data_IF_140788280359
#
_entry.id   IF_140788280359
#
_cell.length_a   1.000
_cell.length_b   1.000
_cell.length_c   1.000
_cell.angle_alpha   90.00
_cell.angle_beta   90.00
_cell.angle_gamma   90.00
#
_symmetry.space_group_name_H-M   'P 1'
#
loop_
_entity.id
_entity.type
_entity.pdbx_description
1 polymer ?
#
# COMPACT_ATOMS: atom_id res chain seq x y z
N UNK A 1 11.95 -30.67 -0.91
CA UNK A 1 12.23 -29.85 -1.62
C UNK A 1 11.49 -29.13 -2.41
N UNK A 2 10.31 -29.53 -3.19
CA UNK A 2 9.40 -28.67 -4.04
C UNK A 2 8.20 -28.21 -3.23
N UNK A 3 8.00 -28.52 -2.02
CA UNK A 3 7.12 -27.41 -1.23
C UNK A 3 7.96 -26.28 -0.99
N UNK A 4 9.20 -25.82 -0.50
CA UNK A 4 9.76 -24.98 -0.31
C UNK A 4 9.83 -23.95 -1.22
N UNK A 5 10.26 -24.43 -2.39
CA UNK A 5 10.05 -23.29 -3.15
C UNK A 5 8.91 -22.89 -3.77
N UNK A 6 8.05 -23.31 -3.81
CA UNK A 6 6.39 -23.44 -3.86
C UNK A 6 6.12 -21.95 -2.85
N UNK A 7 6.22 -21.70 -1.61
CA UNK A 7 6.23 -21.30 -0.56
C UNK A 7 7.04 -19.86 -0.76
N UNK A 8 8.16 -19.60 -1.14
CA UNK A 8 8.83 -19.00 -1.51
C UNK A 8 8.79 -18.29 -2.99
N UNK A 9 7.97 -18.58 -3.69
CA UNK A 9 7.41 -17.84 -5.09
C UNK A 9 6.08 -16.64 -4.51
N UNK A 10 5.68 -17.01 -3.39
CA UNK A 10 4.32 -15.87 -3.10
C UNK A 10 4.81 -15.07 -2.43
N UNK A 11 6.51 -15.27 -1.63
CA UNK A 11 7.12 -13.77 -1.53
C UNK A 11 7.71 -13.21 -2.30
N UNK A 12 7.40 -13.20 -3.36
CA UNK A 12 7.93 -12.21 -4.61
C UNK A 12 7.05 -10.93 -4.70
N UNK A 13 7.31 -10.06 -4.17
CA UNK A 13 6.42 -9.31 -4.24
C UNK A 13 5.66 -8.64 -5.07
N UNK A 14 5.39 -9.11 -6.01
CA UNK A 14 4.13 -9.44 -7.21
C UNK A 14 2.90 -9.82 -6.12
N UNK A 15 3.07 -10.92 -5.65
CA UNK A 15 2.02 -11.90 -4.87
C UNK A 15 1.70 -11.26 -3.24
N UNK A 16 2.79 -10.74 -2.56
CA UNK A 16 3.11 -10.62 -0.82
C UNK A 16 3.52 -9.17 -1.05
N UNK A 17 3.04 -8.32 0.05
CA UNK A 17 3.54 -7.04 -0.10
C UNK A 17 3.94 -6.68 1.62
N UNK A 18 4.94 -6.72 2.30
CA UNK A 18 5.78 -6.36 3.36
C UNK A 18 4.23 -4.83 4.24
N UNK A 19 4.04 -5.40 5.20
CA UNK A 19 3.02 -4.51 5.45
C UNK A 19 3.17 -3.19 5.31
N UNK A 20 3.65 -2.19 5.96
CA UNK A 20 4.18 -1.42 5.22
C UNK A 20 4.53 -1.33 4.06
N UNK A 21 4.34 -1.40 3.36
CA UNK A 21 4.34 -1.04 1.79
C UNK A 21 2.77 -1.50 1.10
N UNK A 22 2.29 -2.35 1.67
CA UNK A 22 0.77 -2.68 1.00
C UNK A 22 0.33 -1.41 1.57
N UNK A 23 0.49 -0.87 2.52
CA UNK A 23 -0.38 0.31 3.16
C UNK A 23 -0.29 1.57 2.41
N UNK A 24 1.07 1.80 1.93
CA UNK A 24 1.63 2.65 0.83
C UNK A 24 0.62 2.66 -0.25
N UNK A 25 0.47 1.54 -0.76
CA UNK A 25 -0.02 0.80 -1.92
C UNK A 25 -1.47 1.39 -1.91
N UNK A 26 -1.88 0.71 -0.71
CA UNK A 26 -3.58 1.11 -0.36
C UNK A 26 -3.86 2.46 -0.30
N UNK A 27 -3.31 3.17 0.37
CA UNK A 27 -3.32 4.69 0.28
C UNK A 27 -3.15 5.46 -0.73
N UNK A 28 -2.37 5.04 -1.74
CA UNK A 28 -2.28 5.97 -2.79
C UNK A 28 -2.90 5.62 -3.67
N UNK A 29 -3.77 3.89 -3.61
CA UNK A 29 -4.98 3.70 -4.69
C UNK A 29 -6.33 4.54 -4.09
N UNK A 30 -6.22 4.55 -2.89
CA UNK A 30 -7.42 5.39 -2.28
C UNK A 30 -7.41 6.84 -2.68
N UNK A 31 -6.46 7.61 -3.36
CA UNK A 31 -6.07 8.81 -3.63
C UNK A 31 -6.63 9.24 -5.17
N UNK A 32 -6.01 7.99 -6.11
CA UNK A 32 -5.86 7.72 -7.23
C UNK A 32 -7.42 7.01 -7.49
N UNK A 33 -8.46 6.63 -6.88
CA UNK A 33 -9.58 5.94 -6.97
C UNK A 33 -10.50 7.89 -6.66
N UNK A 34 -10.23 8.11 -5.71
CA UNK A 34 -11.20 9.70 -5.03
C UNK A 34 -9.61 10.76 -6.82
N UNK A 35 -9.58 10.95 -7.71
CA UNK A 35 -9.30 11.84 -8.25
C UNK A 35 -8.25 12.72 -7.22
N UNK A 36 -7.76 12.50 -6.31
CA UNK A 36 -6.89 13.16 -5.63
C UNK A 36 -7.36 14.28 -4.46
N UNK A 37 -8.57 13.96 -4.35
CA UNK A 37 -9.49 14.87 -3.53
C UNK A 37 -9.46 14.47 -2.16
N UNK A 38 -9.76 13.06 -1.69
CA UNK A 38 -9.71 12.82 -0.64
C UNK A 38 -8.10 11.39 0.15
N UNK A 39 -7.95 11.81 1.35
CA UNK A 39 -6.38 11.24 1.95
C UNK A 39 -7.07 9.47 2.41
N UNK A 40 -8.09 9.31 2.18
CA UNK A 40 -8.37 7.86 2.85
C UNK A 40 -7.97 6.91 2.30
N UNK A 41 -7.38 5.94 3.14
CA UNK A 41 -6.94 4.41 2.74
C UNK A 41 -8.19 3.90 1.64
N UNK A 42 -7.82 3.36 0.03
CA UNK A 42 -8.55 2.17 -0.11
C UNK A 42 -8.80 1.15 0.89
N UNK A 43 -10.23 0.93 1.45
CA UNK A 43 -10.29 -0.24 1.59
C UNK A 43 -11.85 -0.85 0.89
N UNK A 44 -11.75 -2.17 0.11
CA UNK A 44 -12.76 -3.21 -0.44
C UNK A 44 -13.72 -3.37 0.39
N UNK A 45 -13.83 -3.29 1.47
CA UNK A 45 -14.87 -3.87 2.99
C UNK A 45 -15.42 -2.58 3.25
N UNK A 46 -15.56 -1.11 2.83
CA UNK A 46 -15.58 -0.18 3.23
C UNK A 46 -16.98 -0.39 3.55
N UNK A 47 -18.03 -0.41 2.55
CA UNK A 47 -19.38 -0.87 2.51
C UNK A 47 -20.16 -1.78 3.05
N UNK A 48 -19.33 -2.47 4.12
CA UNK A 48 -19.62 -3.55 4.83
C UNK A 48 -19.11 -3.26 6.51
N UNK A 49 -17.70 -2.77 6.48
CA UNK A 49 -17.26 -2.50 7.73
C UNK A 49 -16.61 -0.80 7.60
N UNK A 50 -17.73 0.10 7.62
CA UNK A 50 -17.14 1.51 7.31
C UNK A 50 -16.42 2.30 8.02
N UNK A 51 -16.59 1.48 9.80
CA UNK A 51 -15.74 1.54 10.76
C UNK A 51 -13.91 1.20 10.53
N UNK A 52 -13.59 0.43 9.20
CA UNK A 52 -12.02 -0.58 9.29
C UNK A 52 -11.90 -0.97 10.34
N UNK A 53 -12.98 -1.82 11.14
CA UNK A 53 -12.59 -2.95 12.11
C UNK A 53 -11.90 -3.50 11.80
N UNK A 54 -11.90 -4.33 10.55
CA UNK A 54 -12.01 -5.59 10.16
C UNK A 54 -9.94 -5.13 9.55
N UNK A 55 -9.96 -4.08 8.96
CA UNK A 55 -8.70 -3.81 7.96
C UNK A 55 -7.51 -4.26 8.96
N UNK A 56 -7.13 -4.88 8.41
CA UNK A 56 -5.49 -5.42 9.13
C UNK A 56 -4.20 -4.65 8.77
N UNK A 57 -3.93 -3.38 8.51
CA UNK A 57 -3.26 -2.91 8.47
C UNK A 57 -3.45 -1.05 9.23
N UNK A 58 -2.59 -1.01 10.07
CA UNK A 58 -2.03 0.45 10.69
C UNK A 58 -3.09 1.64 10.00
N UNK A 59 -3.79 2.35 10.44
CA UNK A 59 -4.29 3.60 10.11
C UNK A 59 -4.59 5.05 11.47
N UNK A 60 -4.28 6.16 10.72
CA UNK A 60 -4.40 7.04 11.64
C UNK A 60 -5.93 7.99 11.17
N UNK A 61 -6.54 8.94 11.94
CA UNK A 61 -7.66 9.46 11.53
C UNK A 61 -6.85 10.98 11.39
N UNK A 62 -7.24 11.36 9.97
CA UNK A 62 -6.74 12.71 9.68
C UNK A 62 -7.54 13.92 10.37
N UNK A 63 -7.09 14.85 10.60
CA UNK A 63 -7.86 16.36 10.46
C UNK A 63 -9.44 16.80 9.86
N UNK A 64 -9.43 15.98 9.06
CA UNK A 64 -10.76 15.60 7.90
C UNK A 64 -11.47 14.57 8.61
N UNK A 65 -11.07 13.75 9.80
CA UNK A 65 -11.87 12.45 9.94
C UNK A 65 -11.66 11.30 8.95
N UNK A 66 -10.99 11.31 8.19
CA UNK A 66 -10.65 10.25 7.35
C UNK A 66 -9.48 8.85 7.88
N UNK A 67 -9.82 8.20 7.57
CA UNK A 67 -9.04 6.74 8.21
C UNK A 67 -7.24 6.84 7.01
N UNK A 68 -6.36 6.86 7.32
CA UNK A 68 -5.29 7.13 5.91
C UNK A 68 -3.91 6.36 6.97
N UNK A 69 -2.90 5.97 5.90
CA UNK A 69 -1.77 5.39 6.61
C UNK A 69 -1.23 6.17 7.54
N UNK A 70 -0.13 5.77 8.25
CA UNK A 70 0.79 6.05 8.85
C UNK A 70 1.85 7.18 8.32
N UNK A 71 1.96 6.95 7.14
CA UNK A 71 3.01 7.28 6.23
C UNK A 71 3.55 8.83 5.84
N UNK A 72 4.22 9.73 5.42
CA UNK A 72 4.19 10.91 5.05
C UNK A 72 3.56 11.26 3.66
N UNK A 73 2.95 12.33 3.75
CA UNK A 73 2.39 12.55 2.03
C UNK A 73 3.44 12.50 1.20
N UNK A 74 4.86 12.47 0.99
CA UNK A 74 5.62 12.37 0.03
C UNK A 74 5.65 10.63 -0.15
N UNK A 75 5.62 9.81 0.39
CA UNK A 75 5.29 8.46 0.26
C UNK A 75 4.45 8.29 -0.86
N UNK A 76 3.38 8.37 -0.35
CA UNK A 76 1.93 8.11 -1.30
C UNK A 76 2.46 8.93 -2.98
N UNK A 77 2.70 10.11 -2.80
CA UNK A 77 3.31 10.87 -4.18
C UNK A 77 4.36 9.86 -4.83
N UNK A 78 5.26 9.94 -4.11
CA UNK A 78 6.51 8.52 -5.29
C UNK A 78 6.15 7.05 -5.73
N UNK A 79 4.67 6.70 -4.71
CA UNK A 79 4.29 5.19 -4.80
C UNK A 79 3.16 5.28 -5.99
N UNK A 80 2.43 6.54 -6.10
CA UNK A 80 1.60 7.48 -7.29
C UNK A 80 2.09 6.51 -8.21
N UNK A 81 3.31 6.97 -9.36
CA UNK A 81 3.47 6.56 -10.70
C UNK A 81 3.21 4.73 -10.82
N UNK A 82 3.67 4.21 -9.98
CA UNK A 82 3.95 2.42 -9.90
C UNK A 82 2.60 1.98 -10.03
N UNK A 83 1.58 3.07 -8.41
CA UNK A 83 0.03 2.09 -8.54
C UNK A 83 -0.67 2.51 -10.15
N UNK A 84 -0.80 3.95 -10.62
CA UNK A 84 -1.27 4.11 -11.87
C UNK A 84 -1.20 3.10 -12.86
N UNK A 85 0.47 2.88 -13.10
CA UNK A 85 0.60 2.29 -14.57
C UNK A 85 0.20 0.29 -14.27
N UNK A 86 -0.08 0.34 -13.02
CA UNK A 86 -0.50 -0.82 -12.89
C UNK A 86 0.98 -1.99 -11.98
N UNK A 87 2.10 -1.10 -11.76
CA UNK A 87 2.87 -2.08 -11.30
C UNK A 87 3.22 -1.55 -9.82
N UNK A 88 2.49 -1.78 -8.51
CA UNK A 88 2.97 -1.25 -7.41
C UNK A 88 4.29 -1.93 -6.41
N UNK A 89 4.33 -2.88 -6.98
CA UNK A 89 5.71 -4.05 -6.44
C UNK A 89 6.76 -3.26 -7.04
N UNK A 90 6.92 -2.27 -7.85
CA UNK A 90 7.77 -1.80 -8.21
C UNK A 90 8.21 -0.64 -7.17
N UNK A 91 7.24 -0.03 -6.21
CA UNK A 91 8.39 0.30 -4.86
C UNK A 91 8.74 -0.59 -3.83
N UNK A 92 9.19 -1.62 -4.05
CA UNK A 92 9.91 -2.51 -3.28
C UNK A 92 11.50 -2.75 -4.39
N UNK A 93 11.44 -2.58 -5.33
CA UNK A 93 12.38 -2.82 -6.32
C UNK A 93 13.40 -1.86 -6.07
N UNK A 94 12.60 -0.21 -5.84
CA UNK A 94 13.29 1.10 -6.06
C UNK A 94 14.09 1.22 -4.18
N UNK A 95 12.84 0.29 -3.52
CA UNK A 95 13.73 0.77 -1.95
C UNK A 95 14.49 0.32 -1.44
N UNK A 96 14.62 -1.54 -2.37
CA UNK A 96 15.79 -2.25 -2.48
C UNK A 96 16.88 -1.15 -3.19
N UNK A 97 16.71 -0.60 -4.16
CA UNK A 97 18.27 -0.30 -5.02
C UNK A 97 18.85 0.79 -4.06
N UNK A 98 17.69 1.63 -3.26
CA UNK A 98 17.92 2.46 -2.53
C UNK A 98 19.03 2.07 -1.22
N UNK A 99 18.46 0.62 -0.67
CA UNK A 99 19.60 0.18 0.58
C UNK A 99 20.70 -0.38 0.35
N UNK A 100 21.22 -0.68 -1.36
CA UNK A 100 22.28 -1.35 -1.48
C UNK A 100 23.38 -0.14 -2.01
N UNK A 101 22.21 1.68 -2.65
CA UNK A 101 23.60 2.29 -3.23
C UNK A 101 23.23 3.19 -2.12
N UNK A 102 23.36 3.36 -1.06
CA UNK A 102 23.20 4.43 0.51
C UNK A 102 24.34 3.48 1.16
#
# INVERSE_FOLDING_TARGET
>A
MGFIFYATYYTIPKFSFASDSLVKVLQTKGWIESNFQSQEIYYLGKKLDPNFNFLLVQTIISTKGEKIGPFPFANTLITTPFVWIGHPEWILYLSAFFLVHT
#
